data_IF_910085816115
#
_entry.id   IF_910085816115
#
_cell.length_a   1.000
_cell.length_b   1.000
_cell.length_c   1.000
_cell.angle_alpha   90.00
_cell.angle_beta   90.00
_cell.angle_gamma   90.00
#
_symmetry.space_group_name_H-M   'P 1'
#
loop_
_entity.id
_entity.type
_entity.pdbx_description
1 polymer ?
#
# COMPACT_ATOMS: atom_id res chain seq x y z
N UNK A 1 20.26 -14.41 -19.33
CA UNK A 1 19.54 -13.44 -19.52
C UNK A 1 19.17 -12.37 -19.24
N UNK A 2 18.65 -11.64 -19.89
CA UNK A 2 18.46 -9.79 -19.92
C UNK A 2 17.92 -9.36 -18.81
N UNK A 3 18.45 -8.45 -17.52
CA UNK A 3 17.75 -7.66 -17.05
C UNK A 3 15.98 -7.40 -17.04
N UNK A 4 16.09 -8.36 -16.16
CA UNK A 4 14.05 -7.74 -15.52
C UNK A 4 14.67 -6.90 -14.17
N UNK A 5 14.39 -5.27 -14.73
CA UNK A 5 14.43 -4.24 -13.77
C UNK A 5 12.76 -4.78 -13.40
N UNK A 6 12.70 -5.26 -12.41
CA UNK A 6 11.24 -5.63 -12.03
C UNK A 6 11.25 -4.44 -10.72
N UNK A 7 10.15 -3.33 -11.26
CA UNK A 7 10.35 -1.93 -10.25
C UNK A 7 10.11 -2.62 -9.16
N UNK A 8 10.30 -2.15 -8.01
CA UNK A 8 10.24 -2.99 -6.66
C UNK A 8 9.10 -2.79 -6.08
N UNK A 9 8.05 -3.91 -6.62
CA UNK A 9 6.29 -3.93 -6.80
C UNK A 9 6.08 -3.34 -5.39
N UNK A 10 5.54 -2.30 -4.40
CA UNK A 10 5.82 -1.85 -3.44
C UNK A 10 4.80 -3.18 -2.42
N UNK A 11 5.40 -3.46 -1.16
CA UNK A 11 4.77 -4.70 -0.58
C UNK A 11 3.35 -4.37 -0.20
N UNK A 12 3.25 -2.93 -0.04
CA UNK A 12 1.48 -2.26 -0.06
C UNK A 12 1.38 -1.30 -0.98
N UNK A 13 0.03 -1.31 -1.35
CA UNK A 13 -0.94 -0.73 -2.16
C UNK A 13 -2.50 -0.25 -1.74
N UNK A 14 -3.10 0.61 -1.95
CA UNK A 14 -4.01 1.35 -1.82
C UNK A 14 -5.36 1.05 -2.83
N UNK A 15 -6.39 0.58 -2.26
CA UNK A 15 -7.66 0.15 -2.98
C UNK A 15 -8.78 1.20 -2.28
N UNK A 16 -9.88 0.73 -3.00
CA UNK A 16 -11.59 1.36 -2.56
C UNK A 16 -12.11 0.79 -2.00
N UNK A 17 -13.11 0.94 -1.08
CA UNK A 17 -14.35 0.17 -0.46
C UNK A 17 -14.95 -0.01 -1.27
N UNK A 18 -15.83 -1.13 -1.17
CA UNK A 18 -16.90 -1.42 -2.31
C UNK A 18 -17.47 -0.59 -2.40
N UNK A 19 -18.33 0.11 -1.29
CA UNK A 19 -18.83 1.36 -1.22
C UNK A 19 -18.99 2.01 -2.04
N UNK A 20 -17.52 3.01 -2.37
CA UNK A 20 -16.72 3.30 -3.10
C UNK A 20 -16.19 5.12 -2.18
N UNK A 21 -16.88 4.66 -1.08
CA UNK A 21 -16.85 6.08 0.13
C UNK A 21 -15.40 6.27 0.36
N UNK A 22 -14.70 5.20 0.75
CA UNK A 22 -13.26 5.19 1.23
C UNK A 22 -12.06 4.68 0.69
N UNK A 23 -11.16 5.21 1.37
CA UNK A 23 -9.82 4.44 0.19
C UNK A 23 -9.06 3.86 1.89
N UNK A 24 -7.81 2.86 1.37
CA UNK A 24 -7.54 2.26 2.63
C UNK A 24 -6.27 1.40 1.68
N UNK A 25 -4.99 1.46 3.08
CA UNK A 25 -4.15 0.86 2.63
C UNK A 25 -3.77 -0.42 2.93
N UNK A 26 -3.27 -1.70 2.34
CA UNK A 26 -3.35 -3.00 2.49
C UNK A 26 -1.88 -3.37 1.84
N UNK A 27 -1.34 -4.41 2.24
CA UNK A 27 -0.63 -5.52 1.69
C UNK A 27 -0.85 -5.93 0.51
N UNK A 28 -0.10 -5.80 -0.51
CA UNK A 28 -0.25 -6.75 -1.62
C UNK A 28 -0.68 -8.62 -1.34
N UNK A 29 -1.88 -8.75 -1.68
CA UNK A 29 -2.43 -10.30 -1.27
C UNK A 29 -2.61 -10.48 0.05
N UNK A 30 -3.54 -9.43 -0.07
CA UNK A 30 -4.37 -9.33 1.99
C UNK A 30 -5.22 -8.22 1.33
N UNK A 31 -5.78 -8.28 1.09
CA UNK A 31 -6.91 -6.89 0.65
C UNK A 31 -7.70 -7.13 1.70
N UNK A 32 -7.88 -7.55 2.18
CA UNK A 32 -8.86 -7.67 3.20
C UNK A 32 -8.52 -7.25 4.74
N UNK A 33 -7.28 -7.18 4.74
CA UNK A 33 -6.38 -6.19 6.50
C UNK A 33 -5.81 -4.86 5.94
N UNK A 34 -6.97 -4.09 6.17
CA UNK A 34 -6.34 -2.38 6.10
C UNK A 34 -5.47 -2.50 7.40
N UNK A 35 -4.87 -1.83 6.94
CA UNK A 35 -3.41 -0.90 7.66
C UNK A 35 -4.02 0.28 8.86
N UNK A 36 -3.89 -0.24 10.08
CA UNK A 36 -4.66 0.47 11.10
C UNK A 36 -4.44 1.87 10.71
N UNK A 37 -5.11 2.77 10.61
CA UNK A 37 -5.85 4.26 10.62
C UNK A 37 -5.68 4.41 9.31
N UNK A 38 -5.51 3.73 8.01
CA UNK A 38 -5.36 3.90 6.62
C UNK A 38 -6.83 4.42 5.82
N UNK A 39 -7.75 3.97 6.54
CA UNK A 39 -9.47 4.14 5.71
C UNK A 39 -9.43 5.53 6.30
N UNK A 40 -9.85 6.04 4.86
CA UNK A 40 -10.59 7.51 4.80
C UNK A 40 -10.20 8.39 3.18
N UNK A 41 -9.90 9.22 2.81
CA UNK A 41 -9.70 9.66 1.43
C UNK A 41 -8.02 9.46 1.06
N UNK A 42 -8.70 9.50 -0.39
CA UNK A 42 -6.82 8.43 -1.63
C UNK A 42 -5.65 9.68 -0.56
N UNK A 43 -6.01 10.46 -0.59
CA UNK A 43 -4.63 11.34 0.38
C UNK A 43 -4.35 10.61 1.53
N UNK A 44 -5.26 10.28 1.96
CA UNK A 44 -4.52 9.60 3.69
C UNK A 44 -4.18 8.44 3.41
N UNK A 45 -5.06 7.18 2.61
CA UNK A 45 -4.92 5.79 2.22
C UNK A 45 -3.14 6.03 1.54
N UNK A 46 -3.03 6.74 0.51
CA UNK A 46 -1.53 6.89 -0.27
C UNK A 46 -0.55 7.37 1.00
N UNK A 47 -1.04 8.24 1.93
CA UNK A 47 0.52 8.43 2.47
C UNK A 47 0.51 7.55 3.84
N UNK A 48 -0.29 6.58 4.06
CA UNK A 48 0.35 5.62 4.47
C UNK A 48 0.53 4.52 3.90
N UNK A 49 0.24 4.30 2.57
CA UNK A 49 0.91 3.46 2.09
C UNK A 49 2.38 3.82 1.43
N UNK A 50 2.49 4.81 1.80
CA UNK A 50 4.18 5.52 1.04
C UNK A 50 5.33 5.09 2.75
N UNK A 51 4.47 5.32 3.73
CA UNK A 51 5.43 5.40 5.15
C UNK A 51 5.46 4.02 5.11
N UNK A 52 4.53 2.99 4.90
CA UNK A 52 4.38 1.48 4.93
C UNK A 52 5.73 0.71 4.06
N UNK A 53 5.83 1.27 2.99
CA UNK A 53 6.64 1.21 2.05
C UNK A 53 8.13 1.39 2.42
N UNK A 54 8.58 2.65 2.83
CA UNK A 54 9.20 3.48 2.97
C UNK A 54 10.45 2.58 4.17
N UNK A 55 9.71 2.24 5.11
CA UNK A 55 9.77 1.43 6.88
C UNK A 55 10.37 0.11 6.15
N UNK A 56 9.89 -0.75 5.78
CA UNK A 56 10.45 -1.69 5.09
C UNK A 56 11.57 -1.56 3.94
N UNK A 57 12.10 -0.32 3.87
CA UNK A 57 13.19 -0.55 3.28
C UNK A 57 14.22 0.13 4.35
N UNK A 58 14.69 0.35 5.05
CA UNK A 58 15.27 0.50 6.33
C UNK A 58 15.79 -0.84 7.00
N UNK A 59 16.73 -1.63 5.87
CA UNK A 59 17.08 -3.00 6.28
C UNK A 59 18.28 -2.43 6.79
N UNK A 60 18.58 -3.08 8.32
CA UNK A 60 20.00 -2.51 9.24
C UNK A 60 21.09 -2.99 8.55
#
# INVERSE_FOLDING_TARGET
MKHRHNPKKLPYTISQTKDGLYWYCHRRGFEYCPVFGSIGDKTKAQKICDMMNKSKGAKE
#
